data_IF_699855004788
#
_entry.id   IF_699855004788
#
_cell.length_a   1.000
_cell.length_b   1.000
_cell.length_c   1.000
_cell.angle_alpha   90.00
_cell.angle_beta   90.00
_cell.angle_gamma   90.00
#
_symmetry.space_group_name_H-M   'P 1'
#
loop_
_entity.id
_entity.type
_entity.pdbx_description
1 polymer ?
#
# COMPACT_ATOMS: atom_id res chain seq x y z
N UNK A 1 -5.90 -3.02 -23.13
CA UNK A 1 -6.04 -1.78 -21.76
C UNK A 1 -4.84 -0.84 -20.74
N UNK A 2 -5.48 -0.43 -20.77
CA UNK A 2 -3.66 0.59 -20.28
C UNK A 2 -4.00 0.32 -18.71
N UNK A 3 -2.75 0.40 -18.04
CA UNK A 3 -2.95 0.87 -16.28
C UNK A 3 -2.55 2.68 -16.06
N UNK A 4 -3.04 3.58 -15.20
CA UNK A 4 -2.71 4.11 -14.69
C UNK A 4 -2.36 4.17 -13.16
N UNK A 5 -1.73 3.82 -12.57
CA UNK A 5 -1.67 3.76 -10.95
C UNK A 5 -1.16 5.49 -10.28
N UNK A 6 -1.68 5.70 -9.23
CA UNK A 6 -1.67 6.90 -8.56
C UNK A 6 -0.36 7.07 -7.36
N UNK A 7 0.35 7.50 -7.35
CA UNK A 7 1.86 7.44 -7.05
C UNK A 7 2.05 9.11 -6.49
N UNK A 8 1.13 10.19 -6.59
CA UNK A 8 1.56 11.55 -6.38
C UNK A 8 1.35 12.09 -4.67
N UNK A 9 0.85 11.21 -4.17
CA UNK A 9 0.40 11.59 -2.83
C UNK A 9 1.74 11.90 -1.91
N UNK A 10 1.40 13.01 -1.05
CA UNK A 10 2.61 13.35 0.25
C UNK A 10 2.37 12.62 1.33
N UNK A 11 1.67 11.74 1.56
CA UNK A 11 2.01 10.37 2.44
C UNK A 11 1.42 10.99 3.95
N UNK A 12 1.63 12.11 4.33
CA UNK A 12 2.13 13.04 5.59
C UNK A 12 1.04 12.16 6.84
N UNK A 13 0.05 11.22 6.60
CA UNK A 13 -0.57 10.54 7.23
C UNK A 13 0.50 9.26 8.29
N UNK A 14 1.39 9.26 7.33
CA UNK A 14 2.79 8.04 7.76
C UNK A 14 3.29 8.71 8.44
N UNK A 15 3.53 9.90 7.88
CA UNK A 15 5.34 10.85 9.14
C UNK A 15 5.10 9.68 10.18
N UNK A 16 6.64 9.41 10.96
CA UNK A 16 7.76 9.94 10.35
C UNK A 16 7.95 8.74 9.19
N UNK A 17 7.85 7.97 8.68
CA UNK A 17 8.03 7.24 7.71
C UNK A 17 8.40 7.63 6.48
N UNK A 18 6.93 8.54 6.31
CA UNK A 18 7.18 9.22 4.66
C UNK A 18 7.57 10.80 4.60
N UNK A 19 8.56 11.05 5.16
CA UNK A 19 9.64 12.10 5.61
C UNK A 19 10.64 11.48 4.70
N UNK A 20 11.12 10.90 4.28
CA UNK A 20 11.91 10.72 3.34
C UNK A 20 11.70 9.42 2.41
N UNK A 21 10.82 9.04 2.43
CA UNK A 21 10.33 8.66 0.91
C UNK A 21 8.46 8.28 0.27
N UNK A 22 8.53 8.14 -0.84
CA UNK A 22 6.91 7.96 -1.27
C UNK A 22 6.16 6.54 -0.33
N UNK A 23 4.56 6.76 0.09
CA UNK A 23 3.72 6.23 0.82
C UNK A 23 3.73 4.71 0.20
N UNK A 24 3.46 4.78 -1.11
CA UNK A 24 3.10 3.60 -1.90
C UNK A 24 4.46 2.58 -1.63
N UNK A 25 5.93 3.32 -1.09
CA UNK A 25 6.90 2.07 -1.28
C UNK A 25 7.17 1.98 0.29
N UNK A 26 6.10 2.40 1.03
CA UNK A 26 6.13 1.75 2.70
C UNK A 26 6.00 0.34 2.44
N UNK A 27 7.12 -0.71 2.50
CA UNK A 27 6.53 -1.98 2.71
C UNK A 27 5.83 -2.69 3.54
N UNK A 28 5.02 -3.73 3.01
CA UNK A 28 4.37 -4.57 4.02
C UNK A 28 4.65 -5.84 3.52
N UNK A 29 4.94 -6.62 4.86
CA UNK A 29 5.85 -8.14 4.14
C UNK A 29 7.04 -8.14 3.71
N UNK A 30 7.66 -7.12 3.95
CA UNK A 30 8.90 -6.97 2.76
C UNK A 30 8.98 -6.48 1.50
N UNK A 31 7.71 -6.28 1.44
CA UNK A 31 7.63 -5.66 -0.26
C UNK A 31 6.75 -4.16 -0.28
N UNK A 32 7.33 -3.53 -0.84
CA UNK A 32 6.96 -2.13 -1.16
C UNK A 32 5.46 -2.41 -1.82
N UNK A 33 4.18 -1.69 -1.06
CA UNK A 33 2.43 -1.72 -1.38
C UNK A 33 2.36 -1.82 -2.79
N UNK A 34 3.28 -0.66 -3.64
CA UNK A 34 3.13 -0.56 -5.30
C UNK A 34 3.30 -1.80 -5.58
N UNK A 35 3.98 -2.77 -5.18
CA UNK A 35 4.12 -3.37 -6.10
C UNK A 35 3.40 -4.79 -5.99
N UNK A 36 2.35 -4.96 -4.71
CA UNK A 36 0.98 -5.65 -4.86
C UNK A 36 0.15 -5.26 -6.25
N UNK A 37 0.05 -3.78 -6.67
CA UNK A 37 -0.57 -3.38 -7.40
C UNK A 37 -0.18 -3.40 -8.91
N UNK A 38 1.25 -3.49 -9.45
CA UNK A 38 1.66 -3.67 -9.99
C UNK A 38 1.51 -5.08 -10.61
N UNK A 39 1.80 -6.14 -9.55
CA UNK A 39 1.92 -7.34 -10.07
C UNK A 39 0.68 -8.01 -10.06
N UNK A 40 -0.62 -7.24 -9.58
CA UNK A 40 -1.83 -7.99 -9.27
C UNK A 40 -2.41 -7.52 -11.61
N UNK A 41 -2.02 -6.12 -11.77
CA UNK A 41 -2.31 -5.63 -12.74
C UNK A 41 -1.73 -6.35 -14.03
N UNK A 42 -0.15 -7.18 -13.90
CA UNK A 42 0.53 -7.59 -14.69
C UNK A 42 0.11 -9.07 -14.56
N UNK A 43 -0.86 -9.64 -13.37
CA UNK A 43 -1.65 -11.04 -13.59
C UNK A 43 -2.84 -11.02 -14.21
N UNK A 44 -3.33 -10.38 -14.20
CA UNK A 44 -4.70 -9.76 -15.05
C UNK A 44 -4.04 -9.56 -16.53
N UNK A 45 -3.02 -9.34 -16.89
CA UNK A 45 -2.64 -9.43 -18.13
C UNK A 45 -2.51 -8.05 -18.71
N UNK A 46 -2.53 -6.87 -17.74
CA UNK A 46 -2.55 -5.57 -18.12
C UNK A 46 -0.64 -5.21 -17.81
N UNK A 47 0.01 -4.84 -19.34
CA UNK A 47 1.39 -5.04 -19.01
C UNK A 47 1.76 -3.48 -19.45
N UNK A 48 1.04 -2.62 -20.16
CA UNK A 48 1.53 -1.07 -19.97
C UNK A 48 0.65 -0.41 -19.09
N UNK A 49 1.61 0.68 -18.47
CA UNK A 49 1.34 0.47 -17.18
C UNK A 49 2.35 1.82 -16.81
N UNK A 50 1.28 2.95 -16.89
CA UNK A 50 1.54 4.72 -16.68
C UNK A 50 1.51 4.41 -14.75
N UNK A 51 2.28 5.42 -14.45
CA UNK A 51 2.62 5.66 -13.28
C UNK A 51 2.45 7.32 -12.75
N UNK A 52 1.78 8.18 -12.25
CA UNK A 52 1.72 8.87 -11.58
C UNK A 52 2.76 9.40 -10.78
N UNK A 53 3.75 10.22 -10.75
CA UNK A 53 4.50 10.69 -9.64
C UNK A 53 4.72 12.23 -9.95
N UNK A 54 4.83 12.61 -7.98
CA UNK A 54 5.24 13.76 -7.62
C UNK A 54 6.94 14.60 -7.61
N UNK A 55 6.82 15.56 -8.54
CA UNK A 55 8.37 16.49 -7.79
C UNK A 55 9.13 15.49 -7.16
N UNK A 56 8.47 15.60 -5.69
CA UNK A 56 9.20 15.21 -4.24
C UNK A 56 9.56 13.91 -4.36
N UNK A 57 8.99 12.83 -4.87
CA UNK A 57 9.08 11.40 -4.40
C UNK A 57 8.94 10.79 -5.65
N UNK A 58 9.00 10.93 -6.72
CA UNK A 58 8.76 10.70 -8.25
C UNK A 58 10.61 10.00 -8.69
N UNK A 59 11.17 10.41 -8.12
CA UNK A 59 12.46 9.93 -8.07
C UNK A 59 12.88 8.50 -7.50
N UNK A 60 12.63 8.34 -6.40
CA UNK A 60 12.52 7.05 -5.65
C UNK A 60 11.59 5.92 -6.24
N UNK A 61 10.59 6.68 -6.71
CA UNK A 61 9.07 5.64 -7.19
C UNK A 61 9.90 4.98 -8.60
N UNK A 62 11.17 5.47 -9.17
CA UNK A 62 11.53 5.05 -10.43
C UNK A 62 12.84 4.71 -10.28
N UNK A 63 13.47 4.74 -9.08
CA UNK A 63 14.24 3.67 -8.77
C UNK A 63 14.51 2.49 -8.42
N UNK A 64 13.31 2.21 -7.85
CA UNK A 64 12.39 1.00 -7.37
C UNK A 64 11.60 0.67 -8.52
N UNK A 65 10.63 1.11 -8.94
CA UNK A 65 10.24 0.08 -10.11
C UNK A 65 10.64 0.10 -11.68
N UNK A 66 11.89 1.01 -11.31
CA UNK A 66 12.41 0.45 -13.21
C UNK A 66 11.60 0.62 -13.99
N UNK A 67 11.75 -0.06 -15.19
CA UNK A 67 11.28 0.17 -16.39
C UNK A 67 9.90 -0.40 -16.56
N UNK A 68 9.87 -1.51 -16.05
CA UNK A 68 8.76 -2.11 -16.18
C UNK A 68 9.23 -4.23 -16.20
N UNK A 69 10.37 -3.99 -16.19
CA UNK A 69 10.70 -5.11 -16.54
C UNK A 69 10.76 -6.30 -15.08
N UNK A 70 11.41 -5.74 -14.19
CA UNK A 70 11.03 -6.69 -13.23
C UNK A 70 9.43 -7.26 -12.72
N UNK A 71 8.59 -7.28 -13.56
CA UNK A 71 6.90 -7.17 -13.46
C UNK A 71 6.95 -7.89 -14.83
N UNK A 72 7.68 -7.88 -15.67
CA UNK A 72 6.97 -8.28 -17.42
C UNK A 72 6.23 -7.09 -17.36
N UNK A 73 6.33 -6.32 -17.34
CA UNK A 73 5.32 -5.07 -17.84
C UNK A 73 6.57 -3.70 -18.47
N UNK A 74 5.50 -2.77 -19.23
CA UNK A 74 6.14 -1.65 -19.65
C UNK A 74 5.75 -0.26 -18.58
N UNK A 75 6.95 0.12 -17.75
CA UNK A 75 6.07 1.47 -17.07
C UNK A 75 6.58 2.92 -17.91
N UNK A 76 5.16 3.85 -17.86
CA UNK A 76 5.67 5.09 -18.22
C UNK A 76 5.66 6.20 -16.95
N UNK A 77 6.38 6.61 -16.78
CA UNK A 77 6.55 7.56 -15.52
C UNK A 77 5.59 8.92 -15.84
N UNK A 78 4.42 9.84 -15.26
CA UNK A 78 3.52 10.82 -15.38
C UNK A 78 3.82 11.83 -14.57
N UNK A 79 3.98 13.02 -14.68
CA UNK A 79 4.54 13.64 -13.57
C UNK A 79 3.52 14.87 -13.77
N UNK A 80 2.94 14.59 -12.32
CA UNK A 80 1.75 15.63 -11.60
C UNK A 80 2.59 16.45 -10.87
N UNK A 81 3.24 18.36 -11.66
CA UNK A 81 3.15 19.04 -10.73
C UNK A 81 3.08 19.39 -9.21
N UNK A 82 1.41 19.31 -9.55
CA UNK A 82 0.51 19.41 -8.43
C UNK A 82 -0.45 18.80 -7.62
N UNK A 83 -0.58 18.40 -6.73
CA UNK A 83 -1.54 17.46 -5.75
C UNK A 83 -2.80 17.77 -6.53
N UNK A 84 -3.39 18.37 -7.27
CA UNK A 84 -4.87 19.03 -7.48
C UNK A 84 -5.99 17.85 -7.80
N UNK A 85 -5.71 16.91 -7.07
CA UNK A 85 -6.78 15.87 -6.55
C UNK A 85 -6.66 14.62 -8.07
N UNK A 86 -7.53 13.71 -7.87
CA UNK A 86 -7.73 12.19 -8.65
C UNK A 86 -8.02 12.82 -10.26
N UNK A 87 -8.76 13.51 -10.47
CA UNK A 87 -9.45 13.76 -11.89
C UNK A 87 -8.28 14.61 -12.55
N UNK A 88 -7.50 15.21 -12.11
CA UNK A 88 -6.20 16.39 -12.54
C UNK A 88 -5.13 15.05 -12.29
N UNK A 89 -5.06 13.85 -11.87
CA UNK A 89 -4.16 13.16 -12.24
C UNK A 89 -4.28 12.26 -13.71
N UNK A 90 -5.45 11.88 -13.96
CA UNK A 90 -6.23 11.65 -15.08
C UNK A 90 -6.20 12.15 -16.07
N UNK A 91 -6.05 13.78 -15.88
CA UNK A 91 -6.14 14.62 -17.19
C UNK A 91 -4.44 14.60 -17.37
N UNK A 92 -3.84 14.76 -16.40
CA UNK A 92 -2.24 14.87 -16.97
C UNK A 92 -1.98 13.69 -17.74
N UNK A 93 -2.31 12.39 -17.36
CA UNK A 93 -2.06 11.17 -17.93
C UNK A 93 -2.76 11.05 -19.13
N UNK A 94 -3.60 12.25 -19.80
CA UNK A 94 -4.59 12.08 -21.14
C UNK A 94 -3.35 11.69 -22.32
N UNK A 95 -2.23 12.42 -22.20
CA UNK A 95 -1.25 12.24 -23.37
C UNK A 95 -0.95 10.20 -23.69
N UNK A 96 -0.43 9.70 -22.47
CA UNK A 96 -0.41 8.28 -22.29
C UNK A 96 -1.58 7.34 -22.71
N UNK A 97 -2.54 8.22 -21.58
CA UNK A 97 -3.90 7.11 -21.93
C UNK A 97 -4.47 6.92 -23.52
N UNK A 98 -4.49 8.20 -24.26
CA UNK A 98 -4.95 8.64 -25.19
C UNK A 98 -6.36 7.84 -25.59
N UNK A 99 -7.18 7.38 -26.57
CA UNK A 99 -8.53 6.85 -26.64
C UNK A 99 -8.23 5.20 -25.79
N UNK A 100 -7.79 4.56 -25.34
CA UNK A 100 -8.16 3.53 -24.88
C UNK A 100 -8.56 3.52 -23.27
N UNK A 101 -9.32 2.68 -23.84
CA UNK A 101 -10.49 1.90 -21.64
C UNK A 101 -8.79 1.57 -20.70
N UNK A 102 -9.19 2.00 -19.87
CA UNK A 102 -7.86 2.01 -18.52
C UNK A 102 -8.52 1.76 -17.16
N UNK A 103 -7.73 0.59 -16.26
CA UNK A 103 -7.84 0.80 -15.19
C UNK A 103 -6.94 1.92 -14.89
N UNK A 104 -7.69 2.97 -13.37
CA UNK A 104 -7.06 3.62 -12.72
C UNK A 104 -6.92 2.93 -11.37
N UNK A 105 -5.60 2.99 -10.22
CA UNK A 105 -5.25 1.66 -9.47
C UNK A 105 -4.53 2.83 -8.54
N UNK A 106 -4.99 3.22 -7.37
CA UNK A 106 -4.49 3.86 -6.04
C UNK A 106 -3.73 3.58 -5.21
N UNK A 107 -2.27 4.14 -5.55
CA UNK A 107 -1.22 3.07 -5.34
C UNK A 107 -0.60 2.84 -4.07
N UNK A 108 -1.64 2.98 -3.17
CA UNK A 108 -1.69 2.72 -1.53
C UNK A 108 -2.70 2.18 -1.20
N UNK A 109 -3.08 1.66 -1.96
CA UNK A 109 -4.24 0.76 -1.62
C UNK A 109 -4.00 -0.77 -2.09
N UNK A 110 -4.14 -1.96 -1.12
CA UNK A 110 -4.25 -3.17 -1.16
C UNK A 110 -5.47 -4.10 -1.28
N UNK A 111 -5.54 -4.69 -2.37
CA UNK A 111 -7.04 -5.12 -2.73
C UNK A 111 -6.16 -7.07 -2.71
N UNK A 112 -6.90 -8.05 -2.26
CA UNK A 112 -6.90 -9.16 -2.30
C UNK A 112 -6.82 -9.77 -3.64
N UNK A 113 -5.94 -11.07 -3.86
CA UNK A 113 -5.13 -11.03 -4.98
C UNK A 113 -6.33 -11.87 -5.62
N UNK A 114 -6.16 -11.84 -7.02
CA UNK A 114 -7.13 -12.58 -8.09
C UNK A 114 -8.40 -11.92 -8.36
N UNK A 115 -8.75 -11.35 -7.25
CA UNK A 115 -10.22 -10.33 -7.85
C UNK A 115 -9.78 -9.29 -8.86
N UNK A 116 -8.87 -8.89 -9.44
CA UNK A 116 -8.89 -7.96 -10.47
C UNK A 116 -8.98 -8.57 -11.87
N UNK A 117 -8.54 -9.40 -12.02
CA UNK A 117 -9.31 -10.73 -13.27
C UNK A 117 -10.30 -10.49 -13.77
N UNK A 118 -11.33 -10.63 -12.45
CA UNK A 118 -12.80 -10.96 -12.47
C UNK A 118 -13.76 -9.43 -12.81
N UNK A 119 -13.25 -8.63 -12.01
CA UNK A 119 -13.50 -7.14 -12.50
C UNK A 119 -13.65 -6.63 -13.93
N UNK A 120 -11.77 -6.83 -14.04
CA UNK A 120 -11.51 -6.75 -15.67
C UNK A 120 -12.61 -7.52 -16.48
N UNK A 121 -12.47 -8.45 -17.08
CA UNK A 121 -13.39 -9.60 -16.79
C UNK A 121 -15.00 -8.91 -17.89
N UNK A 122 -15.48 -8.61 -16.20
CA UNK A 122 -16.60 -8.03 -16.35
C UNK A 122 -17.13 -6.43 -16.94
N UNK A 123 -16.35 -5.72 -16.93
CA UNK A 123 -15.44 -4.43 -17.49
C UNK A 123 -15.84 -4.88 -19.23
N UNK A 124 -14.62 -5.74 -19.66
CA UNK A 124 -14.65 -6.15 -21.06
C UNK A 124 -15.61 -6.75 -21.67
N UNK A 125 -16.37 -7.46 -21.10
CA UNK A 125 -18.15 -7.75 -21.35
C UNK A 125 -19.07 -6.87 -21.71
N UNK A 126 -19.29 -6.53 -19.85
CA UNK A 126 -20.46 -4.97 -20.40
C UNK A 126 -19.77 -3.98 -20.91
N UNK A 127 -18.76 -3.63 -21.41
CA UNK A 127 -18.55 -2.37 -21.85
C UNK A 127 -18.87 -0.86 -21.44
N UNK A 128 -18.87 -1.25 -19.92
CA UNK A 128 -19.95 -0.08 -19.30
C UNK A 128 -18.77 1.76 -19.36
N UNK A 129 -19.67 2.65 -19.56
CA UNK A 129 -18.86 4.06 -19.23
C UNK A 129 -17.80 3.87 -18.38
N UNK A 130 -17.80 3.31 -16.83
CA UNK A 130 -17.41 3.25 -15.76
C UNK A 130 -17.94 2.19 -14.92
N UNK A 131 -16.99 1.64 -13.79
CA UNK A 131 -16.85 0.31 -13.35
C UNK A 131 -15.88 0.47 -11.72
N UNK A 132 -16.49 0.70 -11.01
CA UNK A 132 -16.48 1.10 -9.57
C UNK A 132 -16.27 0.02 -8.50
N UNK A 133 -14.69 -0.13 -7.64
CA UNK A 133 -15.32 -1.41 -6.78
C UNK A 133 -15.65 -0.52 -5.40
N UNK A 134 -16.54 -1.05 -4.72
CA UNK A 134 -17.36 -1.09 -3.43
C UNK A 134 -16.73 -1.71 -2.53
N UNK A 135 -16.69 -1.67 -1.09
CA UNK A 135 -16.54 -2.17 0.17
C UNK A 135 -17.48 -1.52 1.20
N UNK A 136 -18.06 -2.21 1.71
CA UNK A 136 -18.95 -1.55 3.42
C UNK A 136 -17.90 -1.91 3.99
N UNK A 137 -18.27 -0.11 4.65
CA UNK A 137 -17.35 0.83 6.20
C UNK A 137 -18.27 0.79 6.51
N UNK A 138 -17.09 0.65 8.22
CA UNK A 138 -18.20 0.93 9.41
C UNK A 138 -18.08 2.52 9.59
N UNK A 139 -16.87 3.27 8.85
CA UNK A 139 -16.90 4.76 8.92
C UNK A 139 -16.60 5.33 7.47
N UNK A 140 -18.28 5.54 6.64
CA UNK A 140 -17.64 6.02 5.61
C UNK A 140 -17.78 7.79 5.03
N UNK A 141 -17.87 8.31 6.06
CA UNK A 141 -17.49 9.58 6.09
C UNK A 141 -15.98 10.35 5.97
N UNK A 142 -15.00 9.31 5.72
CA UNK A 142 -13.68 9.58 5.23
C UNK A 142 -13.45 8.97 3.83
N UNK A 143 -14.58 8.26 2.85
CA UNK A 143 -14.55 8.16 1.57
C UNK A 143 -15.89 8.78 1.03
N UNK A 144 -15.20 8.21 -0.89
CA UNK A 144 -16.16 8.68 -1.49
C UNK A 144 -17.64 7.33 -1.24
N UNK A 145 -18.74 7.88 -1.03
CA UNK A 145 -19.39 6.98 -0.89
C UNK A 145 -20.57 6.93 -2.09
N UNK A 146 -20.62 5.53 -2.65
CA UNK A 146 -21.46 5.40 -3.40
C UNK A 146 -23.00 4.59 -2.85
N UNK A 147 -24.24 5.23 -3.54
CA UNK A 147 -25.68 4.56 -3.49
C UNK A 147 -26.12 3.74 -5.00
N UNK A 148 -25.97 2.54 -4.26
CA UNK A 148 -26.58 1.43 -5.77
C UNK A 148 -27.80 1.17 -5.75
N UNK A 149 -28.10 1.00 -6.93
CA UNK A 149 -29.61 -0.10 -6.84
C UNK A 149 -29.63 -1.72 -6.77
N UNK A 150 -30.63 -2.32 -7.23
CA UNK A 150 -30.35 -3.78 -6.66
C UNK A 150 -29.64 -4.62 -7.90
N UNK A 151 -29.76 -3.82 -8.97
CA UNK A 151 -28.87 -4.08 -10.02
C UNK A 151 -27.66 -3.77 -10.41
N UNK A 152 -27.00 -3.15 -9.20
CA UNK A 152 -25.53 -2.82 -9.08
C UNK A 152 -25.48 -1.28 -10.13
N UNK A 153 -26.35 -0.61 -10.75
CA UNK A 153 -26.55 0.67 -10.66
C UNK A 153 -25.69 1.07 -10.15
N UNK A 154 -24.97 2.13 -10.15
CA UNK A 154 -24.85 3.76 -9.24
C UNK A 154 -25.42 4.74 -9.91
N UNK A 155 -26.10 5.27 -8.71
CA UNK A 155 -27.63 6.03 -8.67
C UNK A 155 -26.53 7.03 -8.05
N UNK A 156 -26.10 7.01 -7.58
CA UNK A 156 -25.22 8.69 -6.45
C UNK A 156 -23.94 8.52 -6.51
N UNK A 157 -23.17 9.28 -5.83
CA UNK A 157 -21.72 9.11 -5.48
C UNK A 157 -21.29 10.36 -5.22
N UNK A 158 -20.55 10.44 -3.95
CA UNK A 158 -20.27 11.70 -3.01
C UNK A 158 -19.08 11.69 -2.19
N UNK A 159 -18.55 12.48 -2.60
CA UNK A 159 -16.85 12.43 -1.97
C UNK A 159 -16.90 13.13 -0.10
N UNK A 160 -16.64 12.06 0.65
CA UNK A 160 -16.53 12.71 1.81
C UNK A 160 -17.66 13.36 2.27
N UNK A 161 -18.87 12.43 2.10
CA UNK A 161 -20.54 13.12 2.67
C UNK A 161 -20.46 13.22 4.27
N UNK A 162 -20.93 14.60 4.52
CA UNK A 162 -21.08 14.84 6.00
C UNK A 162 -22.13 13.29 6.28
N UNK A 163 -23.22 13.41 5.29
CA UNK A 163 -24.11 12.34 5.75
C UNK A 163 -24.46 11.26 4.60
N UNK A 164 -23.71 9.53 4.74
CA UNK A 164 -23.32 9.32 3.99
C UNK A 164 -24.87 8.20 3.04
N UNK A 165 -24.84 8.40 2.10
CA UNK A 165 -25.84 7.56 2.09
C UNK A 165 -26.49 6.23 1.66
N UNK A 166 -25.13 5.63 2.04
CA UNK A 166 -24.71 3.91 2.13
C UNK A 166 -22.96 3.63 3.50
N UNK A 167 -23.63 2.72 3.57
CA UNK A 167 -21.87 2.27 3.71
C UNK A 167 -21.09 2.09 2.85
N UNK A 168 -21.57 2.11 1.68
CA UNK A 168 -20.19 1.11 0.67
C UNK A 168 -19.47 2.59 -0.14
N UNK A 169 -18.17 1.98 0.39
CA UNK A 169 -17.08 3.02 -0.07
C UNK A 169 -16.45 3.05 -1.23
N UNK A 170 -16.09 3.53 -2.00
CA UNK A 170 -14.68 3.81 -3.33
C UNK A 170 -13.71 2.68 -2.63
N UNK A 171 -13.83 1.58 -3.15
CA UNK A 171 -12.41 0.81 -3.70
C UNK A 171 -11.26 1.58 -4.27
N UNK A 172 -10.11 2.18 -3.89
CA UNK A 172 -9.31 3.09 -4.77
C UNK A 172 -8.99 2.31 -6.31
N UNK A 173 -9.66 1.43 -6.98
CA UNK A 173 -10.13 0.40 -8.28
C UNK A 173 -10.62 1.31 -8.72
N UNK A 174 -10.57 1.27 -10.39
CA UNK A 174 -11.54 1.93 -11.17
C UNK A 174 -11.23 2.03 -12.35
N UNK A 175 -12.16 1.71 -13.33
CA UNK A 175 -12.07 1.01 -14.96
C UNK A 175 -13.08 2.05 -15.51
N UNK A 176 -12.32 2.73 -16.96
CA UNK A 176 -13.11 4.01 -17.36
C UNK A 176 -12.76 3.60 -18.93
N UNK A 177 -14.02 3.85 -19.40
CA UNK A 177 -13.99 4.27 -20.98
C UNK A 177 -13.10 5.33 -21.09
N UNK A 178 -12.92 5.61 -22.24
CA UNK A 178 -12.00 7.22 -22.74
C UNK A 178 -13.02 8.18 -22.42
N UNK A 179 -14.43 8.10 -22.64
CA UNK A 179 -15.42 8.91 -22.13
C UNK A 179 -15.46 10.07 -20.41
N UNK A 180 -14.45 9.47 -19.87
CA UNK A 180 -14.43 10.12 -18.22
C UNK A 180 -13.64 11.25 -18.63
N UNK A 181 -12.95 11.44 -19.46
CA UNK A 181 -12.18 12.37 -20.16
C UNK A 181 -12.34 13.50 -20.81
N UNK A 182 -14.19 13.35 -20.81
CA UNK A 182 -14.93 14.77 -21.37
C UNK A 182 -16.41 14.82 -20.13
N UNK A 183 -15.48 13.77 -19.42
CA UNK A 183 -16.45 14.13 -17.92
C UNK A 183 -15.42 15.02 -16.68
N UNK A 184 -14.35 14.83 -17.28
CA UNK A 184 -13.14 15.01 -16.29
C UNK A 184 -12.97 16.50 -16.65
N UNK A 185 -13.09 17.46 -17.90
CA UNK A 185 -13.19 18.14 -18.65
C UNK A 185 -14.59 19.16 -18.03
N UNK A 186 -15.52 18.89 -17.50
CA UNK A 186 -16.46 19.40 -17.15
C UNK A 186 -16.84 20.11 -15.61
N UNK A 187 -15.75 19.10 -14.72
CA UNK A 187 -15.94 19.18 -13.38
C UNK A 187 -15.13 20.86 -12.81
N UNK A 188 -15.31 21.03 -11.96
CA UNK A 188 -14.64 22.30 -11.02
C UNK A 188 -13.49 21.95 -9.71
N UNK A 189 -12.98 21.97 -9.36
CA UNK A 189 -12.20 21.74 -8.07
C UNK A 189 -13.33 21.80 -6.91
N UNK A 190 -13.55 21.30 -5.89
CA UNK A 190 -14.22 20.88 -4.95
C UNK A 190 -13.88 22.22 -3.71
N UNK A 191 -14.94 21.79 -2.74
CA UNK A 191 -14.21 22.97 -2.08
C UNK A 191 -12.79 22.86 -1.13
N UNK A 192 -12.43 21.87 -1.75
CA UNK A 192 -10.84 21.48 -0.98
C UNK A 192 -9.90 21.87 -2.18
N UNK A 193 -10.23 22.61 -3.20
CA UNK A 193 -9.33 22.69 -4.51
C UNK A 193 -9.17 21.82 -5.49
N UNK A 194 -9.49 20.45 -4.90
CA UNK A 194 -9.10 19.19 -5.73
C UNK A 194 -9.88 19.50 -6.93
N UNK A 195 -9.66 18.77 -7.63
CA UNK A 195 -10.59 17.64 -8.93
C UNK A 195 -10.74 16.41 -8.24
N UNK A 196 -11.98 16.33 -7.74
CA UNK A 196 -12.30 14.57 -7.02
C UNK A 196 -12.46 14.08 -8.73
N UNK A 197 -12.41 12.60 -8.71
CA UNK A 197 -12.90 11.56 -9.61
C UNK A 197 -14.15 11.49 -9.19
N UNK A 198 -14.76 11.36 -8.00
CA UNK A 198 -16.12 11.09 -7.70
C UNK A 198 -16.95 11.90 -8.25
N UNK A 199 -17.01 13.52 -8.71
CA UNK A 199 -17.40 14.43 -9.40
C UNK A 199 -17.51 14.22 -10.79
N UNK A 200 -16.63 13.65 -11.32
CA UNK A 200 -16.37 13.20 -12.76
C UNK A 200 -17.19 12.06 -12.98
N UNK A 201 -17.08 11.24 -11.84
CA UNK A 201 -18.23 9.81 -12.25
C UNK A 201 -19.56 10.49 -11.70
N UNK A 202 -20.07 11.38 -10.94
CA UNK A 202 -21.28 11.66 -10.48
C UNK A 202 -21.81 12.23 -12.18
N UNK A 203 -20.62 13.49 -12.69
CA UNK A 203 -20.87 14.06 -14.00
C UNK A 203 -21.31 12.65 -15.39
N UNK A 204 -21.22 11.54 -15.39
CA UNK A 204 -21.28 10.62 -15.98
C UNK A 204 -22.38 9.75 -16.23
N UNK A 205 -23.25 9.77 -14.53
CA UNK A 205 -24.20 9.60 -13.96
C UNK A 205 -25.38 10.74 -14.38
N UNK A 206 -24.82 11.62 -14.12
CA UNK A 206 -26.10 12.67 -14.75
C UNK A 206 -26.47 12.94 -16.16
N UNK A 207 -25.45 12.88 -17.05
CA UNK A 207 -25.57 12.09 -18.46
C UNK A 207 -26.32 10.95 -18.89
N UNK A 208 -26.71 10.25 -17.93
CA UNK A 208 -27.41 8.81 -18.28
C UNK A 208 -25.90 7.85 -18.37
N UNK A 209 -25.00 7.93 -18.45
CA UNK A 209 -23.81 6.88 -18.66
C UNK A 209 -23.87 5.52 -17.81
N UNK A 210 -23.19 4.84 -18.45
CA UNK A 210 -23.51 3.58 -17.64
C UNK A 210 -22.28 3.15 -16.54
N UNK A 211 -22.79 3.41 -15.26
CA UNK A 211 -21.77 3.15 -14.15
C UNK A 211 -22.32 2.21 -13.62
N UNK A 212 -21.29 1.24 -13.77
CA UNK A 212 -21.85 0.02 -12.52
C UNK A 212 -20.95 -0.14 -11.25
N UNK A 213 -21.18 -0.91 -10.62
CA UNK A 213 -20.34 -1.07 -9.36
C UNK A 213 -20.30 -2.81 -9.14
N UNK A 214 -19.29 -2.80 -8.57
CA UNK A 214 -18.96 -4.30 -8.06
C UNK A 214 -18.83 -4.56 -6.25
N UNK A 215 -19.38 -5.46 -5.62
CA UNK A 215 -18.36 -5.03 -4.43
C UNK A 215 -16.99 -5.99 -3.88
N UNK A 216 -16.15 -5.45 -3.84
CA UNK A 216 -15.49 -6.52 -3.29
C UNK A 216 -15.56 -7.52 -2.24
N UNK A 217 -15.31 -8.99 -1.97
CA UNK A 217 -15.88 -9.69 -1.61
C UNK A 217 -14.55 -10.21 -0.15
N UNK A 218 -13.31 -10.17 -0.72
CA UNK A 218 -11.84 -9.80 -0.10
C UNK A 218 -11.95 -8.68 0.64
N UNK A 219 -10.42 -8.87 1.44
CA UNK A 219 -10.27 -7.50 1.95
C UNK A 219 -9.78 -6.16 0.99
N UNK A 220 -9.87 -5.14 2.05
CA UNK A 220 -9.30 -4.08 1.18
C UNK A 220 -8.93 -3.43 2.76
N UNK A 221 -7.59 -2.87 2.20
CA UNK A 221 -6.38 -2.20 2.88
C UNK A 221 -6.27 -0.78 2.80
N UNK A 222 -6.27 -0.11 3.27
CA UNK A 222 -5.92 1.34 3.44
C UNK A 222 -4.62 1.67 4.10
N UNK A 223 -3.22 1.31 4.05
CA UNK A 223 -1.88 2.05 4.56
C UNK A 223 -2.04 3.27 5.07
N UNK A 224 -2.70 3.69 5.49
CA UNK A 224 -2.91 5.24 5.84
C UNK A 224 -1.95 5.89 7.22
N UNK A 225 -1.96 4.45 7.78
CA UNK A 225 -1.85 5.40 9.21
C UNK A 225 -0.91 3.69 10.00
N UNK A 226 -0.31 3.82 11.28
CA UNK A 226 0.58 2.91 11.90
C UNK A 226 -0.08 1.31 11.91
N UNK A 227 -1.58 1.43 12.52
CA UNK A 227 -1.98 0.51 13.05
C UNK A 227 -2.59 -0.29 11.56
N UNK A 228 -2.58 0.48 10.92
CA UNK A 228 -3.49 0.18 9.52
C UNK A 228 -2.22 -0.43 8.61
N UNK A 229 -0.86 -0.09 8.80
CA UNK A 229 0.09 -0.15 8.03
C UNK A 229 0.06 -1.93 8.64
N UNK A 230 0.67 -2.69 10.29
CA UNK A 230 0.42 -3.27 11.39
C UNK A 230 -0.17 -4.27 10.37
N UNK A 231 -2.55 -3.75 10.51
CA UNK A 231 -3.17 -4.56 9.95
C UNK A 231 -2.77 -5.31 8.64
N UNK A 232 -2.38 -4.48 8.04
CA UNK A 232 -1.76 -4.62 6.12
C UNK A 232 -1.03 -6.33 6.55
N UNK A 233 0.30 -5.66 7.26
CA UNK A 233 1.16 -6.87 7.35
C UNK A 233 0.48 -7.97 8.29
N UNK A 234 -0.15 -7.78 8.85
CA UNK A 234 -0.84 -9.25 9.36
C UNK A 234 -1.60 -10.16 8.33
N UNK A 235 -2.20 -9.44 7.98
CA UNK A 235 -3.03 -10.01 6.76
C UNK A 235 -2.14 -10.64 5.70
N UNK A 236 -1.52 -9.44 5.00
CA UNK A 236 -0.63 -10.09 4.54
C UNK A 236 0.04 -11.82 4.46
N UNK A 237 0.86 -11.51 5.54
CA UNK A 237 1.42 -12.72 5.97
C UNK A 237 0.69 -13.84 6.19
N UNK A 238 -0.47 -13.72 6.87
CA UNK A 238 -1.18 -14.86 7.24
C UNK A 238 -2.16 -15.37 5.53
N UNK A 239 -2.48 -14.56 4.73
CA UNK A 239 -2.69 -14.86 3.00
C UNK A 239 -1.86 -15.63 2.60
N UNK A 240 -0.42 -14.96 2.23
CA UNK A 240 0.27 -15.05 1.08
C UNK A 240 1.73 -15.40 1.71
N UNK A 241 1.89 -15.62 3.40
CA UNK A 241 3.58 -16.13 3.28
C UNK A 241 3.37 -17.62 2.83
N UNK A 242 4.26 -17.83 1.75
CA UNK A 242 4.97 -19.22 1.88
C UNK A 242 6.07 -19.85 2.85
N UNK A 243 6.57 -20.62 3.51
CA UNK A 243 7.85 -20.69 4.43
C UNK A 243 9.07 -21.24 3.04
N UNK A 244 9.78 -20.50 3.62
CA UNK A 244 11.41 -20.81 3.13
C UNK A 244 12.15 -20.50 4.30
N UNK A 245 13.40 -21.15 3.59
CA UNK A 245 14.65 -20.77 4.52
C UNK A 245 15.92 -20.56 3.76
N UNK A 246 16.83 -19.59 3.26
CA UNK A 246 17.73 -19.04 2.14
C UNK A 246 19.38 -18.91 2.79
N UNK A 247 18.84 -18.97 4.11
CA UNK A 247 19.97 -18.21 5.53
C UNK A 247 20.65 -19.72 6.19
N UNK A 248 21.29 -18.42 7.19
CA UNK A 248 21.57 -19.99 8.20
C UNK A 248 21.46 -19.65 9.54
N UNK A 249 20.68 -21.17 9.61
CA UNK A 249 20.45 -20.98 11.08
C UNK A 249 21.40 -22.06 11.89
N UNK A 250 21.43 -21.45 13.39
CA UNK A 250 22.18 -22.80 14.14
C UNK A 250 21.39 -23.79 14.80
N UNK A 251 22.26 -24.85 15.17
CA UNK A 251 21.77 -25.97 15.81
C UNK A 251 20.72 -25.46 17.26
N UNK A 252 21.13 -24.64 17.92
CA UNK A 252 20.49 -23.91 18.91
C UNK A 252 19.05 -23.07 18.53
N UNK A 253 19.17 -22.42 17.41
CA UNK A 253 17.50 -22.01 16.84
C UNK A 253 16.22 -22.57 16.39
N UNK A 254 15.37 -22.50 16.91
CA UNK A 254 14.09 -22.53 17.11
C UNK A 254 13.24 -22.46 15.92
N UNK A 255 12.90 -23.04 15.05
CA UNK A 255 11.54 -22.07 13.71
C UNK A 255 10.41 -22.77 13.60
N UNK A 256 9.21 -22.19 14.23
CA UNK A 256 8.22 -23.08 14.41
C UNK A 256 7.25 -22.25 13.33
N UNK A 257 6.04 -22.77 12.50
CA UNK A 257 4.96 -22.40 11.83
C UNK A 257 5.65 -21.66 10.55
N UNK A 258 4.85 -20.95 10.01
CA UNK A 258 4.97 -20.22 8.70
C UNK A 258 6.23 -19.51 8.57
N UNK A 259 7.48 -19.20 8.29
CA UNK A 259 8.20 -18.51 8.42
C UNK A 259 9.40 -18.53 6.68
N UNK A 260 9.71 -17.50 6.37
CA UNK A 260 10.45 -17.07 5.43
C UNK A 260 11.84 -16.75 5.78
N UNK A 261 12.74 -17.05 5.82
CA UNK A 261 14.21 -16.44 5.72
C UNK A 261 14.82 -16.09 4.53
N UNK A 262 15.49 -14.85 4.41
CA UNK A 262 16.48 -14.08 3.22
C UNK A 262 17.70 -14.77 2.93
N UNK A 263 18.53 -14.68 1.93
CA UNK A 263 19.56 -15.07 1.65
C UNK A 263 20.66 -14.32 2.32
N UNK A 264 21.92 -14.69 2.64
CA UNK A 264 22.87 -14.16 3.71
C UNK A 264 22.79 -13.82 5.05
N UNK A 265 21.02 -14.59 5.50
CA UNK A 265 20.94 -14.37 7.03
C UNK A 265 21.52 -15.15 7.84
N UNK A 266 21.55 -14.61 8.87
CA UNK A 266 22.23 -15.53 9.97
C UNK A 266 21.74 -15.12 11.05
N UNK A 267 20.83 -16.81 11.57
CA UNK A 267 19.80 -16.82 12.85
C UNK A 267 21.16 -17.47 13.81
N UNK A 268 21.05 -17.15 14.80
CA UNK A 268 21.73 -17.45 15.93
C UNK A 268 20.98 -17.45 17.10
N UNK A 269 21.01 -18.85 18.08
CA UNK A 269 20.28 -19.01 19.08
C UNK A 269 18.63 -18.31 19.09
N UNK A 270 18.20 -18.54 18.17
CA UNK A 270 16.83 -17.40 18.17
C UNK A 270 15.50 -18.34 18.12
N UNK A 271 14.62 -18.08 18.86
CA UNK A 271 13.00 -18.35 18.54
C UNK A 271 11.86 -17.72 17.88
N UNK A 272 12.10 -18.23 16.60
CA UNK A 272 11.12 -17.53 15.38
C UNK A 272 9.73 -18.28 15.50
N UNK A 273 8.38 -17.83 15.65
CA UNK A 273 7.62 -18.37 15.44
C UNK A 273 6.68 -17.27 14.68
N UNK A 274 6.10 -18.52 13.26
CA UNK A 274 5.62 -17.64 12.43
C UNK A 274 3.99 -17.42 12.29
N UNK A 275 3.22 -16.79 11.60
CA UNK A 275 4.29 -16.02 10.33
C UNK A 275 4.71 -15.07 10.57
N UNK A 276 6.10 -15.11 10.01
CA UNK A 276 7.62 -14.33 10.22
C UNK A 276 8.00 -13.82 8.43
N UNK A 277 8.15 -12.93 8.30
CA UNK A 277 9.35 -12.70 7.11
C UNK A 277 10.55 -12.24 7.29
N UNK A 278 11.92 -12.86 7.17
CA UNK A 278 13.06 -12.15 7.49
C UNK A 278 13.62 -11.83 6.00
N UNK A 279 13.89 -10.95 5.61
CA UNK A 279 14.50 -10.26 4.23
C UNK A 279 16.65 -10.85 4.23
N UNK A 280 17.08 -10.65 3.24
CA UNK A 280 18.53 -10.83 3.09
C UNK A 280 19.31 -10.17 4.09
N UNK A 281 20.42 -10.56 4.61
CA UNK A 281 21.90 -10.22 4.90
C UNK A 281 21.48 -9.86 6.17
N UNK A 282 19.78 -10.24 7.16
CA UNK A 282 20.07 -10.14 8.45
C UNK A 282 20.79 -10.75 9.19
N UNK A 283 21.03 -9.94 10.50
CA UNK A 283 21.99 -10.55 11.38
C UNK A 283 20.93 -10.45 12.35
N UNK A 284 20.84 -12.15 13.38
CA UNK A 284 19.84 -12.01 14.35
C UNK A 284 20.42 -13.14 15.22
N UNK A 285 20.96 -12.67 16.87
CA UNK A 285 21.67 -13.05 17.92
C UNK A 285 20.77 -13.28 18.76
N UNK A 286 20.35 -14.30 20.03
CA UNK A 286 19.72 -14.84 20.93
C UNK A 286 18.39 -13.65 21.09
N UNK A 287 17.82 -13.94 20.16
CA UNK A 287 15.73 -13.31 19.96
C UNK A 287 15.29 -14.50 19.75
N UNK A 288 14.17 -13.41 20.43
CA UNK A 288 12.74 -14.11 19.98
C UNK A 288 11.90 -13.36 19.06
N UNK A 289 11.45 -14.10 17.74
CA UNK A 289 10.58 -13.11 16.96
C UNK A 289 9.38 -14.20 16.89
N UNK A 290 8.09 -13.21 17.43
CA UNK A 290 7.26 -13.24 17.22
C UNK A 290 5.86 -13.36 16.10
N UNK A 291 5.18 -13.78 16.14
CA UNK A 291 4.39 -13.82 15.26
C UNK A 291 3.47 -12.12 14.70
N UNK A 292 3.85 -12.32 13.09
CA UNK A 292 3.39 -10.96 12.46
C UNK A 292 3.87 -9.99 12.24
N UNK A 293 5.55 -10.74 12.28
CA UNK A 293 6.38 -9.60 12.30
C UNK A 293 7.15 -9.95 10.58
N UNK A 294 7.45 -8.56 10.13
CA UNK A 294 8.85 -8.33 9.32
C UNK A 294 9.80 -7.74 9.72
N UNK A 295 10.55 -8.51 9.28
CA UNK A 295 12.19 -7.86 9.30
C UNK A 295 12.36 -7.66 8.20
N UNK A 296 12.93 -6.95 7.38
CA UNK A 296 13.72 -6.39 6.76
C UNK A 296 14.91 -6.54 5.82
N UNK A 297 15.21 -6.12 5.01
CA UNK A 297 16.83 -6.70 4.43
C UNK A 297 17.71 -5.54 5.58
N UNK A 298 18.77 -6.57 5.11
CA UNK A 298 20.16 -5.30 6.41
C UNK A 298 20.10 -5.29 7.59
N UNK A 299 19.07 -5.53 8.01
CA UNK A 299 18.50 -6.04 9.58
C UNK A 299 19.75 -6.58 10.41
N UNK A 300 19.90 -6.04 12.30
CA UNK A 300 20.79 -6.46 13.23
C UNK A 300 19.55 -6.56 14.21
N UNK A 301 19.79 -7.81 14.89
CA UNK A 301 18.95 -7.59 16.12
C UNK A 301 19.80 -8.62 16.91
N UNK A 302 20.31 -8.25 18.35
CA UNK A 302 20.99 -9.16 19.28
C UNK A 302 20.30 -8.53 20.38
N UNK A 303 20.08 -9.55 21.08
CA UNK A 303 19.55 -9.73 23.01
C UNK A 303 18.28 -8.62 22.92
N UNK A 304 16.90 -8.95 21.85
CA UNK A 304 15.67 -8.22 21.86
C UNK A 304 14.49 -9.34 21.41
N UNK A 305 13.23 -9.28 21.62
CA UNK A 305 12.44 -10.20 21.93
C UNK A 305 11.72 -8.72 21.19
N UNK A 306 10.77 -9.63 19.91
CA UNK A 306 9.61 -8.74 19.06
C UNK A 306 8.62 -9.31 18.66
N UNK A 307 7.16 -8.78 18.73
CA UNK A 307 6.39 -9.48 18.19
C UNK A 307 5.18 -8.31 17.19
N UNK A 308 4.56 -8.92 16.41
CA UNK A 308 3.80 -7.98 15.61
C UNK A 308 4.21 -6.27 15.26
N UNK A 309 5.32 -6.53 14.79
CA UNK A 309 6.12 -5.26 14.61
C UNK A 309 7.05 -5.53 13.04
N UNK A 310 6.96 -4.09 12.55
CA UNK A 310 7.56 -3.69 11.98
C UNK A 310 8.84 -2.96 11.38
N UNK A 311 10.04 -4.25 11.25
CA UNK A 311 11.20 -3.53 10.73
C UNK A 311 11.66 -3.40 9.75
N UNK A 312 11.93 -1.89 9.36
CA UNK A 312 12.37 -1.26 7.99
C UNK A 312 13.89 -1.56 7.91
N UNK A 313 14.40 -1.53 6.70
CA UNK A 313 15.69 -2.07 6.33
C UNK A 313 16.68 -1.08 7.30
N UNK A 314 17.70 -2.29 7.13
CA UNK A 314 19.05 -1.61 7.68
C UNK A 314 19.21 -0.67 9.43
N UNK A 315 17.76 -1.51 9.83
CA UNK A 315 17.67 -0.89 11.23
C UNK A 315 18.20 -1.60 12.29
N UNK A 316 18.78 -1.47 13.66
CA UNK A 316 19.41 -1.96 14.10
C UNK A 316 18.79 -1.90 16.35
N UNK A 317 18.84 -3.22 16.39
CA UNK A 317 18.18 -3.54 17.79
C UNK A 317 19.19 -3.88 18.66
N UNK A 318 19.44 -3.53 19.47
CA UNK A 318 20.65 -4.48 20.41
C UNK A 318 20.62 -4.10 21.84
N UNK A 319 20.41 -5.05 22.87
CA UNK A 319 20.53 -5.42 23.94
C UNK A 319 18.88 -4.81 24.60
N UNK A 320 17.66 -5.00 23.71
CA UNK A 320 16.27 -4.50 24.07
C UNK A 320 16.05 -5.62 24.79
N UNK A 321 16.27 -5.66 26.28
CA UNK A 321 15.50 -6.55 27.11
C UNK A 321 14.14 -6.59 27.55
N UNK A 322 13.14 -5.35 26.90
CA UNK A 322 12.16 -5.12 27.19
C UNK A 322 11.71 -5.84 25.35
N UNK A 323 10.01 -6.55 25.63
CA UNK A 323 9.38 -6.75 24.52
C UNK A 323 8.85 -5.79 23.44
N UNK A 324 9.39 -5.97 22.03
CA UNK A 324 9.17 -4.71 21.48
C UNK A 324 7.38 -5.18 20.55
N UNK A 325 6.34 -4.57 21.22
CA UNK A 325 5.14 -5.07 20.77
C UNK A 325 4.36 -4.19 19.87
N UNK A 326 3.41 -3.90 18.68
CA UNK A 326 2.87 -3.13 18.01
C UNK A 326 3.59 -2.15 17.37
N UNK A 327 4.42 -2.46 17.15
CA UNK A 327 5.78 -0.71 16.56
C UNK A 327 6.12 -1.33 15.30
N UNK A 328 6.33 0.16 14.35
CA UNK A 328 7.16 0.24 13.06
C UNK A 328 8.20 1.07 13.62
N UNK A 329 9.26 -0.01 12.98
CA UNK A 329 10.71 0.94 12.90
C UNK A 329 11.28 1.26 11.84
N UNK A 330 11.53 2.13 11.90
CA UNK A 330 12.02 3.17 10.63
C UNK A 330 13.34 2.51 10.04
N UNK A 331 13.71 2.88 9.14
CA UNK A 331 15.21 2.61 8.33
C UNK A 331 16.04 2.57 8.94
N UNK A 332 16.82 1.93 8.79
CA UNK A 332 18.60 2.61 9.81
C UNK A 332 18.33 3.25 10.97
N UNK A 333 17.32 3.17 11.95
CA UNK A 333 16.66 3.41 13.23
C UNK A 333 17.56 2.51 14.06
N UNK A 334 18.30 3.31 15.11
CA UNK A 334 19.20 2.39 16.08
C UNK A 334 18.51 2.47 17.89
N UNK A 335 18.43 1.31 18.13
CA UNK A 335 17.95 1.20 19.44
C UNK A 335 18.71 0.30 20.32
N UNK A 336 19.56 0.73 20.95
CA UNK A 336 20.65 0.28 21.86
C UNK A 336 20.80 0.82 23.08
N UNK A 337 21.36 -0.32 23.91
CA UNK A 337 21.83 -0.04 25.11
C UNK A 337 22.95 0.84 25.41
N UNK A 338 23.07 2.34 25.65
CA UNK A 338 24.62 2.72 26.08
C UNK A 338 25.11 2.17 27.60
N UNK A 339 27.01 1.90 27.34
CA UNK A 339 27.54 1.53 27.44
C UNK A 339 27.46 2.14 29.61
N UNK A 340 27.57 3.18 29.71
CA UNK A 340 27.84 3.95 30.52
C UNK A 340 26.01 4.05 31.73
N UNK A 341 27.00 4.37 33.46
CA UNK A 341 26.25 3.98 34.18
C UNK A 341 25.90 5.40 34.33
N UNK A 342 24.19 6.11 35.12
CA UNK A 342 23.43 5.44 35.50
C UNK A 342 22.51 5.07 34.24
N UNK A 343 22.14 3.51 34.35
CA UNK A 343 20.84 3.60 33.35
C UNK A 343 20.05 4.54 32.95
N UNK A 344 20.15 5.37 31.98
CA UNK A 344 19.44 6.10 31.55
C UNK A 344 18.64 5.95 30.20
N UNK A 345 17.31 6.54 29.59
CA UNK A 345 16.69 6.61 28.77
C UNK A 345 17.57 7.85 27.64
N UNK A 346 18.05 7.76 26.59
CA UNK A 346 18.50 8.85 25.53
C UNK A 346 17.76 8.91 24.28
N UNK A 347 17.68 9.83 23.92
CA UNK A 347 16.94 10.04 23.00
C UNK A 347 17.73 10.94 21.51
N UNK A 348 17.17 10.46 20.49
CA UNK A 348 17.43 11.32 18.96
C UNK A 348 16.58 10.95 18.25
N UNK A 349 15.32 12.24 18.20
CA UNK A 349 13.79 11.81 17.52
C UNK A 349 13.66 12.90 16.85
N UNK A 350 13.43 12.28 15.29
CA UNK A 350 12.75 13.58 14.27
C UNK A 350 11.29 14.02 14.68
N UNK A 351 10.95 14.87 13.68
CA UNK A 351 9.43 15.52 14.11
C UNK A 351 8.39 13.85 13.67
N UNK A 352 7.24 13.88 14.13
CA UNK A 352 5.95 13.33 14.32
C UNK A 352 6.38 12.08 14.49
N UNK A 353 7.70 11.88 15.15
CA UNK A 353 8.00 10.07 16.21
C UNK A 353 7.19 10.11 17.38
N UNK A 354 6.29 8.80 17.36
CA UNK A 354 5.52 8.30 18.75
C UNK A 354 6.46 7.67 19.43
N UNK A 355 6.97 7.37 21.20
CA UNK A 355 7.72 6.66 21.75
C UNK A 355 6.64 6.58 22.86
N UNK A 356 6.24 5.19 22.86
CA UNK A 356 5.59 4.49 24.24
C UNK A 356 6.48 3.44 24.84
N UNK A 357 6.44 3.90 26.29
CA UNK A 357 6.84 3.10 27.04
C UNK A 357 6.16 2.65 27.91
N UNK A 358 5.59 1.58 28.48
CA UNK A 358 4.77 0.35 29.19
C UNK A 358 5.23 -0.34 30.23
#
# INVERSE_FOLDING_TARGET
>A
MKALILSGGKGTRLRPLTYTGAKQLVPVANKPILWYGIEEMVAAGITDIGIVISPETGTEVKNQTGDGNLFGAKITYILQDEPAGLAHAVKVARPFLTDSPFIMYLGDNLIQQGDLKNFLQKFTQQQPDALILLHEVVNPTAFGVAKVDDTGRVLQLIEKPKVPPSNLALVGVYFFSPIIHDAISLIQPSNRGELEITDAIQSLIDQQKQVLACNLDGWWLDTGKKDDLLEANRIILDTYLTPSNVGEVDAKSQIIGRVQIGANSKIINCTIRGPVVIGSNCYLENCFIGPYSSIAHNTTLIDTDLEHSVILEGAKIVGINQRIIDSVIGQRAELTIAPRRPKALRFLIGDDCQIELT
#
